data_IF_479764910682
#
_entry.id   IF_479764910682
#
_cell.length_a   1.000
_cell.length_b   1.000
_cell.length_c   1.000
_cell.angle_alpha   90.00
_cell.angle_beta   90.00
_cell.angle_gamma   90.00
#
_symmetry.space_group_name_H-M   'P 1'
#
loop_
_entity.id
_entity.type
_entity.pdbx_description
1 polymer ?
#
# COMPACT_ATOMS: atom_id res chain seq x y z
N UNK A 1 4.35 8.52 -22.42
CA UNK A 1 5.75 8.47 -22.78
C UNK A 1 6.29 8.57 -21.39
N UNK A 2 7.49 7.25 -21.11
CA UNK A 2 8.40 7.43 -20.17
C UNK A 2 9.04 8.51 -20.14
N UNK A 3 9.14 9.18 -18.77
CA UNK A 3 10.47 10.48 -19.06
C UNK A 3 11.37 9.74 -18.37
N UNK A 4 12.67 9.93 -18.85
CA UNK A 4 14.21 10.26 -18.62
C UNK A 4 14.16 10.70 -17.75
N UNK A 5 14.61 10.78 -16.26
CA UNK A 5 15.12 12.08 -15.85
C UNK A 5 16.69 11.52 -15.70
N UNK A 6 17.74 12.30 -16.36
CA UNK A 6 19.12 11.74 -16.48
C UNK A 6 19.51 12.67 -15.18
N UNK A 7 20.13 12.36 -14.07
CA UNK A 7 21.01 12.71 -13.47
C UNK A 7 22.77 13.45 -13.80
N UNK A 8 22.85 14.46 -13.78
CA UNK A 8 24.32 14.85 -14.34
C UNK A 8 25.00 14.10 -13.57
N UNK A 9 25.93 13.01 -13.29
CA UNK A 9 27.21 12.40 -13.16
C UNK A 9 26.94 11.10 -12.64
N UNK A 10 27.28 10.54 -13.58
CA UNK A 10 27.67 8.71 -13.22
C UNK A 10 26.81 8.10 -12.47
N UNK A 11 25.08 8.68 -12.48
CA UNK A 11 24.85 7.95 -11.49
C UNK A 11 23.28 7.16 -11.98
N UNK A 12 22.60 6.22 -11.09
CA UNK A 12 21.31 5.58 -12.04
C UNK A 12 20.26 6.34 -12.67
N UNK A 13 19.82 5.98 -13.66
CA UNK A 13 18.39 6.64 -14.59
C UNK A 13 17.37 6.15 -14.35
N UNK A 14 16.63 7.55 -13.65
CA UNK A 14 15.23 6.77 -12.87
C UNK A 14 14.30 7.21 -14.22
N UNK A 15 13.43 6.19 -14.78
CA UNK A 15 12.60 6.19 -15.75
C UNK A 15 11.11 6.63 -14.57
N UNK A 16 10.32 7.96 -14.83
CA UNK A 16 9.11 7.70 -14.70
C UNK A 16 8.21 7.11 -15.81
N UNK A 17 7.65 6.49 -15.15
CA UNK A 17 6.22 5.37 -16.15
C UNK A 17 5.15 6.15 -15.37
N UNK A 18 3.87 6.20 -16.12
CA UNK A 18 2.82 7.01 -15.62
C UNK A 18 2.01 5.73 -15.51
N UNK A 19 1.18 5.45 -14.52
CA UNK A 19 0.37 3.83 -14.27
C UNK A 19 -1.03 4.16 -14.78
N UNK A 20 -1.52 5.40 -14.60
CA UNK A 20 -2.82 5.84 -15.20
C UNK A 20 -2.25 6.66 -15.60
N UNK A 21 -3.37 7.45 -16.75
CA UNK A 21 -3.38 8.44 -17.19
C UNK A 21 -4.24 10.05 -16.40
N UNK A 22 -3.28 10.91 -16.15
CA UNK A 22 -4.31 12.23 -15.32
C UNK A 22 -5.69 12.06 -15.73
N UNK A 23 -6.27 12.35 -16.59
CA UNK A 23 -7.70 12.10 -17.18
C UNK A 23 -8.14 10.88 -16.39
N UNK A 24 -7.86 9.93 -15.57
CA UNK A 24 -8.58 8.64 -14.96
C UNK A 24 -7.73 8.76 -13.80
N UNK A 25 -7.16 9.50 -13.28
CA UNK A 25 -6.96 9.52 -11.77
C UNK A 25 -8.50 9.60 -10.68
N UNK A 26 -8.89 10.51 -11.20
CA UNK A 26 -10.49 11.06 -10.69
C UNK A 26 -11.26 9.56 -10.35
N UNK A 27 -11.00 9.30 -11.53
CA UNK A 27 -12.01 7.78 -11.26
C UNK A 27 -11.66 6.69 -10.58
N UNK A 28 -10.03 6.01 -10.46
CA UNK A 28 -8.78 5.33 -9.96
C UNK A 28 -9.47 5.88 -8.56
N UNK A 29 -8.68 7.39 -7.96
CA UNK A 29 -9.73 7.86 -6.63
C UNK A 29 -10.61 7.24 -5.47
N UNK A 30 -11.82 6.58 -6.16
CA UNK A 30 -12.96 5.86 -5.94
C UNK A 30 -12.62 4.75 -5.45
N UNK A 31 -11.72 4.50 -6.22
CA UNK A 31 -11.47 2.68 -5.95
C UNK A 31 -10.10 2.22 -4.90
N UNK A 32 -9.82 3.83 -3.98
CA UNK A 32 -9.28 3.83 -2.94
C UNK A 32 -9.60 4.11 -1.69
N UNK A 33 -9.69 3.54 -0.47
CA UNK A 33 -9.69 4.03 0.52
C UNK A 33 -8.58 3.93 1.82
N UNK A 34 -8.50 5.07 2.27
CA UNK A 34 -7.26 5.43 3.49
C UNK A 34 -7.82 5.31 4.48
N UNK A 35 -7.32 4.83 5.70
CA UNK A 35 -7.60 5.26 7.05
C UNK A 35 -6.47 5.60 7.58
N UNK A 36 -6.74 6.36 8.99
CA UNK A 36 -5.80 6.47 9.73
C UNK A 36 -5.96 5.70 11.23
N UNK A 37 -5.02 5.18 11.50
CA UNK A 37 -5.38 3.70 13.17
C UNK A 37 -5.20 4.75 13.94
N UNK A 38 -4.82 6.14 14.28
CA UNK A 38 -5.20 6.60 15.46
C UNK A 38 -3.74 6.69 16.39
N UNK A 39 -2.54 6.03 16.17
CA UNK A 39 -1.62 6.06 16.78
C UNK A 39 -0.62 6.36 15.68
N UNK A 40 0.38 7.12 15.94
CA UNK A 40 1.81 7.52 15.36
C UNK A 40 2.46 6.12 14.96
N UNK A 41 2.89 6.58 14.33
CA UNK A 41 3.83 5.28 13.43
C UNK A 41 4.97 4.92 14.82
N UNK A 42 4.50 3.95 15.77
CA UNK A 42 5.63 3.36 16.93
C UNK A 42 6.37 3.50 16.53
N UNK A 43 7.40 4.02 16.86
CA UNK A 43 9.22 4.12 16.90
C UNK A 43 9.35 2.45 16.63
N UNK A 44 9.31 1.84 16.44
CA UNK A 44 9.99 0.25 15.90
C UNK A 44 10.99 0.72 14.76
N UNK A 45 12.00 0.53 14.69
CA UNK A 45 12.82 0.64 13.91
C UNK A 45 13.05 -0.53 12.46
N UNK A 46 11.70 -0.01 12.05
CA UNK A 46 11.44 -1.57 11.30
C UNK A 46 12.00 -1.27 9.69
N UNK A 47 12.53 -0.05 9.35
CA UNK A 47 13.15 0.41 8.05
C UNK A 47 14.62 -0.20 8.43
N UNK A 48 14.95 0.58 10.00
CA UNK A 48 16.22 -0.07 10.17
C UNK A 48 16.64 -1.56 9.97
N UNK A 49 15.54 -2.35 10.70
CA UNK A 49 15.64 -3.54 10.86
C UNK A 49 15.84 -4.49 9.18
N UNK A 50 14.80 -3.90 8.15
CA UNK A 50 15.12 -4.26 7.10
C UNK A 50 16.33 -3.72 6.40
N UNK A 51 17.15 -2.80 6.93
CA UNK A 51 18.29 -2.48 5.99
C UNK A 51 19.43 -3.18 6.48
N UNK A 52 19.49 -3.81 7.70
CA UNK A 52 20.27 -4.30 8.57
C UNK A 52 20.19 -5.88 7.61
N UNK A 53 18.94 -6.50 7.70
CA UNK A 53 18.78 -7.72 6.98
C UNK A 53 18.85 -7.56 5.67
N UNK A 54 18.55 -6.77 5.19
CA UNK A 54 19.13 -6.94 3.42
C UNK A 54 20.53 -6.79 3.43
N UNK A 55 20.96 -5.73 3.65
CA UNK A 55 22.79 -6.27 3.50
C UNK A 55 23.49 -6.85 4.43
N UNK A 56 22.95 -7.49 5.57
CA UNK A 56 23.31 -9.15 5.68
C UNK A 56 23.00 -10.14 4.60
N UNK A 57 22.02 -9.86 3.54
CA UNK A 57 21.45 -10.89 2.95
C UNK A 57 20.27 -11.91 3.52
N UNK A 58 19.97 -11.29 4.28
CA UNK A 58 18.70 -12.30 5.06
C UNK A 58 17.45 -12.04 4.00
N UNK A 59 16.38 -12.75 4.39
CA UNK A 59 15.33 -12.81 3.62
C UNK A 59 15.54 -12.42 1.82
N UNK A 60 16.07 -12.86 1.24
CA UNK A 60 16.56 -12.22 -0.24
C UNK A 60 15.81 -12.88 -1.04
N UNK A 61 14.92 -14.35 -1.10
CA UNK A 61 13.72 -14.68 -1.33
C UNK A 61 12.57 -13.88 -1.53
N UNK A 62 12.33 -13.12 -0.19
CA UNK A 62 10.87 -12.74 0.23
C UNK A 62 11.01 -11.16 -0.50
N UNK A 63 12.50 -10.64 -0.60
CA UNK A 63 13.10 -9.66 -0.89
C UNK A 63 12.81 -9.49 -2.55
N UNK A 64 12.80 -10.67 -3.32
CA UNK A 64 12.57 -10.69 -4.58
C UNK A 64 10.95 -10.78 -4.86
N UNK A 65 9.98 -11.44 -4.16
CA UNK A 65 8.87 -11.61 -3.79
C UNK A 65 8.20 -10.28 -3.99
N UNK A 66 8.52 -9.47 -3.11
CA UNK A 66 8.51 -8.15 -2.91
C UNK A 66 8.12 -7.49 -3.98
N UNK A 67 9.45 -7.26 -4.68
CA UNK A 67 9.86 -7.06 -5.73
C UNK A 67 9.17 -7.18 -7.23
N UNK A 68 8.58 -8.18 -7.65
CA UNK A 68 7.92 -9.11 -8.30
C UNK A 68 6.54 -8.60 -8.12
N UNK A 69 5.88 -8.62 -6.80
CA UNK A 69 4.72 -8.43 -6.67
C UNK A 69 4.53 -6.59 -6.98
N UNK A 70 5.24 -5.38 -6.65
CA UNK A 70 5.31 -4.16 -6.93
C UNK A 70 5.09 -4.09 -8.78
N UNK A 71 6.51 -5.01 -9.19
CA UNK A 71 6.24 -5.00 -10.95
C UNK A 71 4.46 -5.43 -11.14
N UNK A 72 4.47 -6.37 -10.62
CA UNK A 72 2.96 -6.83 -11.15
C UNK A 72 1.79 -5.86 -10.76
N UNK A 73 1.50 -5.48 -10.03
CA UNK A 73 0.67 -4.42 -9.23
C UNK A 73 0.68 -3.12 -10.19
N UNK A 74 1.99 -2.90 -10.44
CA UNK A 74 2.10 -1.37 -11.33
C UNK A 74 1.33 -1.67 -13.33
N UNK A 75 1.70 -3.29 -13.50
CA UNK A 75 0.94 -3.87 -14.83
C UNK A 75 -0.39 -4.45 -15.03
N UNK A 76 -1.07 -4.69 -13.71
CA UNK A 76 -2.13 -4.98 -13.64
C UNK A 76 -3.19 -3.61 -13.49
N UNK A 77 -2.93 -2.42 -12.38
CA UNK A 77 -3.12 -1.16 -12.77
C UNK A 77 -2.81 -0.74 -14.47
N UNK A 78 -1.92 -0.43 -14.67
CA UNK A 78 -1.66 -0.40 -16.19
C UNK A 78 -3.31 -0.85 -17.02
N UNK A 79 -3.05 -2.36 -16.84
CA UNK A 79 -4.14 -3.22 -17.67
C UNK A 79 -5.52 -2.86 -17.26
N UNK A 80 -5.91 -2.37 -16.01
CA UNK A 80 -7.09 -2.04 -15.48
C UNK A 80 -7.77 -3.09 -14.56
N UNK A 81 -6.59 -4.14 -14.46
CA UNK A 81 -7.25 -5.34 -14.03
C UNK A 81 -7.24 -5.32 -12.29
N UNK A 82 -8.41 -4.73 -11.95
CA UNK A 82 -8.24 -4.40 -10.27
C UNK A 82 -8.24 -5.55 -9.61
N UNK A 83 -8.71 -6.52 -9.41
CA UNK A 83 -8.88 -8.39 -8.61
C UNK A 83 -7.42 -8.48 -8.85
N UNK A 84 -6.55 -8.40 -10.03
CA UNK A 84 -5.49 -9.09 -10.00
C UNK A 84 -4.57 -8.15 -9.18
N UNK A 85 -4.76 -6.72 -9.46
CA UNK A 85 -4.04 -5.53 -8.46
C UNK A 85 -4.26 -6.16 -7.00
N UNK A 86 -5.81 -6.13 -6.70
CA UNK A 86 -6.19 -6.56 -5.42
C UNK A 86 -5.38 -7.87 -4.70
N UNK A 87 -5.29 -9.00 -5.21
CA UNK A 87 -4.29 -10.39 -4.98
C UNK A 87 -3.21 -9.95 -4.81
N UNK A 88 -2.31 -9.22 -5.72
CA UNK A 88 -1.15 -8.96 -5.93
C UNK A 88 -0.76 -8.44 -4.48
N UNK A 89 -1.09 -6.97 -4.09
CA UNK A 89 -1.41 -6.11 -2.99
C UNK A 89 -1.53 -7.12 -1.40
N UNK A 90 -2.45 -8.05 -1.56
CA UNK A 90 -2.89 -9.05 -0.21
C UNK A 90 -1.45 -9.63 -0.03
N UNK A 91 -0.51 -10.57 -1.29
CA UNK A 91 0.15 -10.94 -1.42
C UNK A 91 2.03 -10.22 -0.97
N UNK A 92 1.38 -9.34 -0.75
CA UNK A 92 2.63 -8.16 -0.43
C UNK A 92 2.84 -7.87 0.81
N UNK A 93 1.74 -7.44 1.37
CA UNK A 93 1.06 -7.84 2.91
C UNK A 93 1.78 -8.70 3.20
N UNK A 94 1.29 -9.90 2.90
CA UNK A 94 1.52 -11.19 3.74
C UNK A 94 2.85 -11.43 3.79
N UNK A 95 3.99 -11.43 2.46
CA UNK A 95 5.35 -11.32 2.41
C UNK A 95 6.04 -10.52 3.40
N UNK A 96 5.91 -9.14 3.65
CA UNK A 96 5.64 -8.52 4.63
C UNK A 96 5.59 -8.73 6.42
N UNK A 97 4.51 -9.78 6.61
CA UNK A 97 3.95 -10.01 7.86
C UNK A 97 4.96 -11.68 7.96
N UNK A 98 5.19 -11.86 6.97
CA UNK A 98 6.11 -13.13 7.06
C UNK A 98 7.59 -12.82 7.46
N UNK A 99 8.10 -11.73 7.19
CA UNK A 99 9.35 -11.36 7.31
C UNK A 99 9.12 -10.64 8.39
N UNK A 100 8.15 -9.88 8.91
CA UNK A 100 8.46 -8.73 10.07
C UNK A 100 6.91 -8.82 10.57
N UNK A 101 6.53 -9.47 11.54
CA UNK A 101 5.09 -9.50 11.97
C UNK A 101 4.50 -8.28 12.33
N UNK A 102 5.41 -7.46 13.04
CA UNK A 102 5.18 -6.09 13.72
C UNK A 102 4.79 -5.10 12.65
N UNK A 103 5.07 -5.28 11.43
CA UNK A 103 4.38 -4.27 10.14
C UNK A 103 3.12 -4.19 10.34
N UNK A 104 2.21 -4.69 10.60
CA UNK A 104 0.85 -4.83 11.17
C UNK A 104 0.53 -5.08 12.95
N UNK A 105 -0.06 -3.76 13.41
CA UNK A 105 -0.79 -3.80 14.94
C UNK A 105 -1.56 -4.37 15.05
N UNK A 106 -2.44 -4.51 15.74
CA UNK A 106 -3.89 -5.55 16.23
C UNK A 106 -5.17 -4.85 15.25
N UNK A 107 -5.29 -3.07 15.46
CA UNK A 107 -5.56 -2.64 14.23
C UNK A 107 -5.39 -2.82 13.26
N UNK A 108 -4.55 -2.70 12.32
CA UNK A 108 -4.33 -3.45 11.29
C UNK A 108 -4.42 -4.64 10.74
N UNK A 109 -4.26 -5.54 11.72
CA UNK A 109 -4.77 -6.60 11.56
C UNK A 109 -5.78 -6.71 11.00
N UNK A 110 -7.04 -5.93 12.55
CA UNK A 110 -8.42 -6.13 11.88
C UNK A 110 -8.96 -5.45 10.33
N UNK A 111 -7.97 -4.33 9.77
CA UNK A 111 -8.29 -3.53 9.07
C UNK A 111 -8.18 -5.27 7.37
N UNK A 112 -6.84 -5.44 7.91
CA UNK A 112 -7.07 -6.69 6.62
C UNK A 112 -7.45 -7.14 6.82
N UNK A 113 -8.42 -8.21 7.56
CA UNK A 113 -9.14 -9.23 7.93
C UNK A 113 -10.32 -9.03 7.36
N UNK A 114 -10.87 -8.14 7.48
CA UNK A 114 -12.15 -7.15 7.24
C UNK A 114 -12.16 -6.74 5.90
N UNK A 115 -11.35 -6.24 4.89
CA UNK A 115 -10.79 -6.11 3.55
C UNK A 115 -10.77 -7.12 2.92
N UNK A 116 -10.24 -8.09 3.33
CA UNK A 116 -10.03 -9.41 2.18
C UNK A 116 -11.71 -9.88 2.61
N UNK A 117 -12.58 -9.88 3.43
CA UNK A 117 -13.67 -10.63 3.32
C UNK A 117 -14.45 -9.87 2.61
N UNK A 118 -13.96 -8.51 2.11
CA UNK A 118 -15.03 -7.90 1.01
C UNK A 118 -14.33 -7.96 0.21
N UNK A 119 -13.34 -8.83 -0.20
CA UNK A 119 -12.43 -9.15 -1.54
C UNK A 119 -11.44 -8.00 -2.08
N UNK A 120 -11.40 -7.11 -0.90
CA UNK A 120 -10.18 -5.47 -1.75
C UNK A 120 -9.01 -6.19 -1.15
N UNK A 121 -8.02 -5.23 -1.99
CA UNK A 121 -6.82 -5.67 -1.27
C UNK A 121 -6.18 -4.51 -0.40
N UNK A 122 -5.37 -4.35 0.38
CA UNK A 122 -5.73 -3.65 1.85
C UNK A 122 -3.32 -3.59 2.06
N UNK A 123 -3.13 -2.86 2.29
CA UNK A 123 -2.05 -2.70 2.67
C UNK A 123 -1.36 -1.39 3.30
N UNK A 124 -0.12 -1.51 4.65
CA UNK A 124 -0.18 -0.37 5.44
C UNK A 124 0.88 0.42 4.60
N UNK A 125 1.12 1.93 4.80
CA UNK A 125 1.76 2.85 4.33
C UNK A 125 2.78 2.76 4.90
N UNK A 126 4.08 3.04 4.03
CA UNK A 126 5.13 3.18 4.57
C UNK A 126 5.78 1.29 5.11
N UNK A 127 6.64 1.93 5.96
CA UNK A 127 7.06 0.41 6.79
C UNK A 127 5.88 -0.45 7.49
N UNK A 128 4.61 0.56 7.83
CA UNK A 128 3.98 -0.66 8.99
C UNK A 128 4.37 -0.02 10.16
N UNK A 129 3.51 -0.88 11.72
CA UNK A 129 3.97 -0.75 12.96
C UNK A 129 2.73 0.44 13.55
N UNK A 130 1.95 1.02 13.01
CA UNK A 130 1.21 2.10 13.16
C UNK A 130 0.85 3.06 11.60
N UNK A 131 0.38 4.36 12.11
CA UNK A 131 0.03 5.20 10.88
C UNK A 131 -1.26 5.04 9.96
N UNK A 132 -0.83 5.01 8.89
CA UNK A 132 -2.10 4.56 7.87
C UNK A 132 -2.56 3.21 7.35
N UNK A 133 -3.44 2.85 6.69
CA UNK A 133 -3.99 1.51 6.01
C UNK A 133 -4.82 2.36 4.98
N UNK A 134 -4.51 1.57 3.71
CA UNK A 134 -5.32 1.40 2.41
C UNK A 134 -6.17 0.31 2.14
N UNK A 135 -6.70 0.81 0.95
CA UNK A 135 -7.67 -0.18 0.29
C UNK A 135 -7.69 -0.20 -1.07
N UNK A 136 -7.66 -1.29 -2.11
CA UNK A 136 -8.39 -1.08 -3.04
C UNK A 136 -9.52 -1.94 -3.66
N UNK A 137 -10.31 -1.37 -4.37
CA UNK A 137 -11.74 -2.12 -4.52
C UNK A 137 -12.52 -1.60 -5.61
N UNK A 138 -13.80 -2.48 -6.35
CA UNK A 138 -14.87 -1.57 -6.66
C UNK A 138 -15.07 -0.73 -6.04
N UNK A 139 -15.99 0.45 -6.13
CA UNK A 139 -16.86 1.45 -5.47
C UNK A 139 -17.78 0.86 -4.67
N UNK A 140 -18.46 -0.65 -4.66
CA UNK A 140 -19.40 -0.94 -4.44
C UNK A 140 -18.41 -2.31 -3.30
N UNK A 141 -17.52 -2.80 -3.59
CA UNK A 141 -16.67 -3.04 -2.45
C UNK A 141 -16.25 -2.44 -1.50
N UNK A 142 -15.95 -1.06 -2.03
CA UNK A 142 -15.26 -0.29 -0.32
C UNK A 142 -16.47 0.27 0.09
N UNK A 143 -17.56 0.43 -0.89
CA UNK A 143 -18.68 0.93 0.25
C UNK A 143 -19.31 -0.36 1.48
N UNK A 144 -19.11 -1.53 0.97
CA UNK A 144 -19.61 -2.71 1.81
C UNK A 144 -18.31 -2.52 2.62
N UNK A 145 -16.74 -2.50 2.48
CA UNK A 145 -15.72 -2.32 3.96
C UNK A 145 -15.85 -1.13 4.43
N UNK A 146 -16.56 0.02 4.11
CA UNK A 146 -16.35 1.48 4.80
C UNK A 146 -17.04 1.15 6.41
N UNK A 147 -18.15 0.69 6.72
CA UNK A 147 -19.19 0.57 7.92
C UNK A 147 -18.19 -0.38 8.40
N UNK A 148 -17.52 -1.84 8.07
CA UNK A 148 -16.72 -2.36 8.92
C UNK A 148 -15.35 -1.74 9.24
N UNK A 149 -14.82 -0.78 8.34
CA UNK A 149 -13.23 0.00 9.22
C UNK A 149 -14.09 1.11 9.77
N UNK A 150 -14.69 1.98 9.93
CA UNK A 150 -15.70 2.51 10.59
C UNK A 150 -15.29 1.89 12.17
N UNK A 151 -16.13 0.65 12.50
CA UNK A 151 -16.56 0.33 13.77
C UNK A 151 -15.46 -0.22 14.06
N UNK A 152 -14.50 -0.76 13.52
CA UNK A 152 -13.12 -1.20 14.18
C UNK A 152 -12.06 0.05 14.40
N UNK A 153 -11.94 1.48 13.51
CA UNK A 153 -11.52 2.70 13.96
C UNK A 153 -12.26 3.12 14.99
N UNK A 154 -13.48 3.02 15.53
CA UNK A 154 -14.52 4.11 16.18
C UNK A 154 -14.10 3.39 17.66
N UNK A 155 -13.22 2.46 18.08
CA UNK A 155 -12.64 1.81 19.11
C UNK A 155 -11.02 2.56 19.65
N UNK A 156 -10.71 3.43 19.07
CA UNK A 156 -9.95 4.16 18.77
C UNK A 156 -9.43 5.71 18.11
N UNK A 157 -9.06 6.68 20.00
CA UNK A 157 -9.44 8.12 19.66
C UNK A 157 -8.27 8.06 18.53
N UNK A 158 -8.85 9.49 17.77
CA UNK A 158 -8.36 9.92 16.77
C UNK A 158 -8.26 9.29 15.42
N UNK A 159 -8.46 7.57 15.64
CA UNK A 159 -8.50 7.08 14.59
C UNK A 159 -9.69 7.12 13.12
N UNK A 160 -9.19 7.15 12.15
CA UNK A 160 -10.92 7.47 11.21
C UNK A 160 -10.38 6.98 10.02
N UNK A 161 -11.51 6.84 8.82
CA UNK A 161 -11.03 6.79 7.39
C UNK A 161 -11.08 8.31 6.50
N UNK A 162 -9.83 8.48 5.96
CA UNK A 162 -9.81 10.16 5.19
C UNK A 162 -10.40 10.17 3.92
N UNK A 163 -10.43 11.23 4.12
CA UNK A 163 -11.01 11.93 2.90
C UNK A 163 -9.80 12.00 2.25
N UNK A 164 -9.71 11.21 0.88
CA UNK A 164 -8.73 11.60 0.12
C UNK A 164 -8.82 10.95 -1.37
N UNK A 165 -7.72 11.95 -2.10
CA UNK A 165 -7.81 12.04 -3.69
C UNK A 165 -6.29 12.05 -4.13
N UNK A 166 -6.56 11.57 -5.36
CA UNK A 166 -4.82 11.04 -6.40
C UNK A 166 -4.91 12.78 -6.81
N UNK A 167 -3.46 13.13 -6.21
CA UNK A 167 -3.49 14.64 -6.85
C UNK A 167 -2.26 14.35 -8.21
N UNK A 168 -3.12 14.71 -9.19
CA UNK A 168 -2.31 14.14 -10.47
C UNK A 168 -1.28 15.30 -10.83
N UNK A 169 -0.95 16.31 -9.82
CA UNK A 169 0.42 16.59 -10.52
C UNK A 169 1.60 15.90 -9.69
N UNK A 170 1.09 15.12 -8.70
CA UNK A 170 1.96 14.35 -7.50
C UNK A 170 3.07 15.60 -6.95
N UNK A 171 4.27 14.89 -6.34
CA UNK A 171 5.06 15.50 -5.43
C UNK A 171 5.99 16.63 -6.55
N UNK A 172 5.85 18.19 -5.83
CA UNK A 172 6.80 18.81 -6.55
C UNK A 172 7.70 18.94 -5.96
#
# INVERSE_FOLDING_TARGET
MPRILASQGGGAVFIREAVYPKRTCRQFSKQIMVAYCGEPHASKDINGTWVRDFMAGRHRRIWRQIIDCARQFSEALRRKQLSLAQSIMNRETDLRCQMTPEVLDDIGGQLVDSARRRECGVRFTGAGGGGCMWAIGTPDQLAALRPDWQEILARHSAAGILETAIDVDGVL
#
